data_IF_531012862900
#
_entry.id   IF_531012862900
#
_cell.length_a   1.000
_cell.length_b   1.000
_cell.length_c   1.000
_cell.angle_alpha   90.00
_cell.angle_beta   90.00
_cell.angle_gamma   90.00
#
_symmetry.space_group_name_H-M   'P 1'
#
loop_
_entity.id
_entity.type
_entity.pdbx_description
1 polymer ?
#
# COMPACT_ATOMS: atom_id res chain seq x y z
N UNK A 1 -16.81 12.69 2.48
CA UNK A 1 -15.66 11.73 1.81
C UNK A 1 -14.39 11.84 3.11
N UNK A 2 -14.66 10.66 3.38
CA UNK A 2 -13.67 10.80 4.46
C UNK A 2 -12.26 10.77 3.92
N UNK A 3 -11.77 11.98 4.59
CA UNK A 3 -10.21 12.50 4.40
C UNK A 3 -8.90 11.42 5.03
N UNK A 4 -9.32 10.06 5.12
CA UNK A 4 -8.18 8.83 5.39
C UNK A 4 -7.58 8.26 4.44
N UNK A 5 -6.68 8.70 4.08
CA UNK A 5 -5.64 7.79 3.50
C UNK A 5 -4.39 6.96 4.20
N UNK A 6 -4.27 6.19 3.52
CA UNK A 6 -2.94 5.65 4.30
C UNK A 6 -1.58 5.26 3.08
N UNK A 7 -0.50 5.76 2.84
CA UNK A 7 0.42 5.68 2.02
C UNK A 7 1.34 4.30 2.33
N UNK A 8 1.61 3.43 1.43
CA UNK A 8 2.08 2.18 1.64
C UNK A 8 3.98 2.72 1.06
N UNK A 9 4.56 2.37 1.35
CA UNK A 9 5.88 2.88 1.37
C UNK A 9 6.54 0.85 1.02
N UNK A 10 7.10 0.57 0.14
CA UNK A 10 8.11 -0.42 -0.24
C UNK A 10 9.54 0.05 -0.02
N UNK A 11 10.27 -1.14 1.17
CA UNK A 11 11.49 -0.46 1.30
C UNK A 11 11.63 0.73 1.75
N UNK A 12 11.07 2.04 2.36
CA UNK A 12 11.28 2.85 2.78
C UNK A 12 10.96 3.71 1.27
N UNK A 13 10.43 3.43 0.06
CA UNK A 13 10.23 4.32 -0.72
C UNK A 13 8.67 4.27 -0.91
N UNK A 14 7.76 5.51 -1.13
CA UNK A 14 6.32 5.84 -1.21
C UNK A 14 5.83 5.01 -2.95
N UNK A 15 4.83 4.28 -2.89
CA UNK A 15 4.27 3.42 -3.60
C UNK A 15 2.89 4.16 -4.07
N UNK A 16 2.53 4.19 -3.50
CA UNK A 16 0.84 4.46 -3.43
C UNK A 16 0.11 5.13 -2.33
N UNK A 17 -0.98 6.03 -2.08
CA UNK A 17 -1.79 6.67 -1.45
C UNK A 17 -3.01 5.61 -1.90
N UNK A 18 -3.78 4.99 -0.36
CA UNK A 18 -5.09 4.27 -0.77
C UNK A 18 -5.88 4.16 0.49
N UNK A 19 -6.50 3.73 0.36
CA UNK A 19 -7.43 3.79 2.15
C UNK A 19 -8.03 2.28 1.87
N UNK A 20 -7.50 1.04 1.18
CA UNK A 20 -7.71 -0.16 1.05
C UNK A 20 -6.53 -0.83 0.39
N UNK A 21 -5.81 -1.61 0.94
CA UNK A 21 -4.21 -2.26 0.63
C UNK A 21 -4.90 -4.09 1.00
N UNK A 22 -4.39 -4.80 -0.45
CA UNK A 22 -4.38 -6.34 0.32
C UNK A 22 -2.98 -6.88 -0.58
N UNK A 23 -2.54 -7.76 -0.20
CA UNK A 23 -1.45 -8.63 -0.54
C UNK A 23 -1.92 -10.04 -0.34
N UNK A 24 -1.50 -10.58 -1.82
CA UNK A 24 -1.71 -12.09 -2.18
C UNK A 24 0.25 -12.51 -2.52
N UNK A 25 0.35 -13.46 -1.43
CA UNK A 25 1.49 -14.19 -1.34
C UNK A 25 1.56 -15.07 -2.48
N UNK A 26 0.40 -15.93 -2.99
CA UNK A 26 0.58 -17.09 -3.61
C UNK A 26 0.89 -16.30 -5.07
N UNK A 27 0.20 -15.63 -5.61
CA UNK A 27 0.56 -14.24 -6.93
C UNK A 27 1.73 -13.37 -6.76
N UNK A 28 2.35 -13.25 -5.31
CA UNK A 28 3.31 -12.29 -5.22
C UNK A 28 2.65 -10.85 -5.44
N UNK A 29 1.36 -10.25 -5.54
CA UNK A 29 0.80 -8.84 -5.90
C UNK A 29 0.24 -8.85 -4.97
N UNK A 30 0.07 -7.12 -5.22
CA UNK A 30 -0.70 -6.13 -4.32
C UNK A 30 -1.47 -5.77 -4.80
N UNK A 31 -2.82 -5.18 -4.02
CA UNK A 31 -4.15 -4.39 -4.91
C UNK A 31 -3.91 -3.00 -3.77
N UNK A 32 -4.42 -1.78 -4.21
CA UNK A 32 -4.57 -0.84 -3.56
C UNK A 32 -6.48 -0.24 -4.17
N UNK A 33 -6.82 -0.05 -3.15
CA UNK A 33 -8.62 0.17 -3.65
C UNK A 33 -9.21 -0.81 -4.41
N UNK A 34 -9.70 -0.59 -5.25
CA UNK A 34 -10.28 -0.76 -6.34
C UNK A 34 -9.54 -0.86 -7.52
N UNK A 35 -8.52 -1.33 -7.58
CA UNK A 35 -7.23 -0.85 -8.79
C UNK A 35 -7.13 -2.76 -8.89
N UNK A 36 -6.68 -2.95 -10.21
CA UNK A 36 -6.18 -4.55 -10.40
C UNK A 36 -4.95 -4.97 -9.77
N UNK A 37 -4.82 -5.88 -9.03
CA UNK A 37 -3.58 -6.74 -8.31
C UNK A 37 -2.25 -6.08 -9.12
N UNK A 38 -1.52 -5.80 -8.43
CA UNK A 38 0.25 -5.29 -9.09
C UNK A 38 0.99 -5.86 -8.53
N UNK A 39 2.31 -6.36 -9.46
CA UNK A 39 3.12 -7.27 -9.27
C UNK A 39 4.19 -6.75 -7.60
N UNK A 40 4.37 -7.49 -6.81
CA UNK A 40 5.25 -7.04 -5.51
C UNK A 40 6.62 -6.63 -6.28
N UNK A 41 7.44 -6.19 -5.97
CA UNK A 41 8.69 -6.16 -5.77
C UNK A 41 9.39 -7.32 -5.61
N UNK A 42 10.06 -8.20 -6.40
CA UNK A 42 10.96 -9.47 -6.01
C UNK A 42 12.21 -9.41 -5.04
N UNK A 43 12.43 -8.07 -4.72
CA UNK A 43 13.59 -8.15 -3.56
C UNK A 43 12.74 -7.35 -2.25
N UNK A 44 11.49 -7.13 -2.13
CA UNK A 44 11.12 -6.57 -1.01
C UNK A 44 10.86 -7.08 0.36
N UNK A 45 12.06 -6.47 1.31
CA UNK A 45 12.27 -6.78 2.23
C UNK A 45 11.01 -5.97 3.63
N UNK A 46 10.72 -5.08 3.19
CA UNK A 46 10.14 -4.25 4.60
C UNK A 46 9.01 -3.57 3.42
N UNK A 47 7.47 -3.89 3.83
CA UNK A 47 6.18 -2.96 4.02
C UNK A 47 5.92 -2.00 4.97
N UNK A 48 5.58 -1.19 4.87
CA UNK A 48 5.28 -0.20 5.30
C UNK A 48 4.07 0.68 5.53
N UNK A 49 2.97 1.32 6.10
CA UNK A 49 1.88 1.67 6.20
C UNK A 49 1.74 2.44 6.75
N UNK A 50 1.26 3.70 6.44
CA UNK A 50 1.51 5.08 7.09
C UNK A 50 0.60 5.53 6.79
N UNK A 51 -0.42 5.55 8.26
CA UNK A 51 -1.58 5.63 8.15
C UNK A 51 -1.25 7.68 7.95
N UNK A 52 -2.16 8.22 7.26
CA UNK A 52 -2.82 9.84 7.06
C UNK A 52 -3.31 10.17 8.30
N UNK A 53 -3.14 10.12 9.29
CA UNK A 53 -3.59 10.79 10.25
C UNK A 53 -3.54 12.35 9.84
N UNK A 54 -4.97 12.96 10.13
CA UNK A 54 -5.09 14.46 9.89
C UNK A 54 -4.76 14.66 11.23
N UNK A 55 -3.37 15.73 11.37
CA UNK A 55 -3.04 16.09 12.33
C UNK A 55 -3.61 16.94 12.93
N UNK A 56 -4.82 16.79 13.42
CA UNK A 56 -5.82 17.91 14.33
C UNK A 56 -5.09 18.18 15.89
#
# INVERSE_FOLDING_TARGET
>A
MADGGFLIKFDGKEVARCYKVSFSYDDWTYATNFEQPKPLPAKLKSVSIVLESESR
#
